data_IF_605307247692
#
_entry.id   IF_605307247692
#
_cell.length_a   1.000
_cell.length_b   1.000
_cell.length_c   1.000
_cell.angle_alpha   90.00
_cell.angle_beta   90.00
_cell.angle_gamma   90.00
#
_symmetry.space_group_name_H-M   'P 1'
#
loop_
_entity.id
_entity.type
_entity.pdbx_description
1 polymer ?
#
# COMPACT_ATOMS: atom_id res chain seq x y z
N UNK A 1 -20.12 -15.48 -44.59
CA UNK A 1 -19.97 -16.50 -43.39
C UNK A 1 -19.28 -16.43 -42.52
N UNK A 2 -19.79 -15.61 -41.62
CA UNK A 2 -20.01 -15.57 -39.99
C UNK A 2 -18.32 -15.12 -39.54
N UNK A 3 -18.51 -13.79 -39.25
CA UNK A 3 -17.36 -13.06 -38.27
C UNK A 3 -17.34 -13.89 -37.02
N UNK A 4 -16.48 -14.87 -36.09
CA UNK A 4 -16.07 -15.50 -35.27
C UNK A 4 -15.22 -14.37 -34.33
N UNK A 5 -16.11 -13.39 -33.87
CA UNK A 5 -15.45 -12.30 -32.79
C UNK A 5 -15.31 -13.21 -31.46
N UNK A 6 -13.74 -13.85 -31.22
CA UNK A 6 -13.67 -14.64 -30.04
C UNK A 6 -14.23 -13.52 -29.33
N UNK A 7 -14.94 -13.89 -28.19
CA UNK A 7 -15.25 -12.84 -26.98
C UNK A 7 -13.82 -12.64 -26.38
N UNK A 8 -13.54 -11.84 -26.30
CA UNK A 8 -12.64 -10.92 -25.34
C UNK A 8 -13.05 -11.32 -23.75
N UNK A 9 -12.66 -12.08 -23.06
CA UNK A 9 -12.93 -12.25 -21.43
C UNK A 9 -12.46 -10.83 -20.87
N UNK A 10 -13.12 -10.76 -20.41
CA UNK A 10 -13.18 -9.55 -18.89
C UNK A 10 -12.44 -9.60 -18.21
N UNK A 11 -11.20 -9.23 -17.73
CA UNK A 11 -10.22 -9.09 -16.08
C UNK A 11 -9.30 -9.87 -16.87
N UNK A 12 -7.91 -9.06 -17.63
CA UNK A 12 -6.82 -8.62 -17.55
C UNK A 12 -6.40 -8.00 -16.72
N UNK A 13 -6.13 -8.07 -15.52
CA UNK A 13 -5.95 -7.18 -14.31
C UNK A 13 -4.21 -7.01 -14.52
N UNK A 14 -3.88 -5.40 -14.85
CA UNK A 14 -2.48 -5.75 -14.68
C UNK A 14 -2.05 -5.61 -13.19
N UNK A 15 -1.23 -6.85 -13.31
CA UNK A 15 0.00 -6.72 -12.09
C UNK A 15 0.78 -5.11 -12.06
N UNK A 16 0.80 -5.04 -11.03
CA UNK A 16 1.47 -3.25 -10.45
C UNK A 16 2.11 -3.58 -9.55
N UNK A 17 3.02 -3.28 -9.00
CA UNK A 17 4.29 -2.77 -8.50
C UNK A 17 3.64 -1.90 -7.21
N UNK A 18 3.67 -1.88 -6.11
CA UNK A 18 3.58 -1.52 -4.72
C UNK A 18 4.63 -1.28 -3.91
N UNK A 19 5.39 -0.46 -2.95
CA UNK A 19 6.20 0.28 -2.31
C UNK A 19 4.97 0.11 -0.52
N UNK A 20 5.79 -0.04 0.28
CA UNK A 20 5.05 0.05 1.50
C UNK A 20 6.23 0.63 2.76
N UNK A 21 6.07 1.19 3.43
CA UNK A 21 6.31 1.18 4.85
C UNK A 21 5.34 0.78 6.10
N UNK A 22 5.74 0.05 6.66
CA UNK A 22 4.44 -0.55 8.27
C UNK A 22 5.48 -0.30 9.17
N UNK A 23 4.56 -0.54 10.02
CA UNK A 23 5.17 -0.32 11.80
C UNK A 23 3.58 -0.66 12.71
N UNK A 24 3.93 -0.39 13.96
CA UNK A 24 2.71 -0.61 15.04
C UNK A 24 1.65 0.70 14.73
N UNK A 25 0.45 0.10 14.87
CA UNK A 25 -0.77 1.10 14.76
C UNK A 25 0.07 2.86 15.59
N UNK A 26 -0.27 2.18 17.02
CA UNK A 26 0.40 3.15 17.91
C UNK A 26 1.99 3.77 17.49
N UNK A 27 2.75 3.92 16.94
CA UNK A 27 3.52 4.58 15.98
C UNK A 27 3.12 5.38 14.76
N UNK A 28 2.23 4.63 13.78
CA UNK A 28 2.09 5.48 12.60
C UNK A 28 0.94 6.46 13.33
N UNK A 29 -0.14 6.03 13.76
CA UNK A 29 -1.51 7.00 13.77
C UNK A 29 -1.33 7.73 15.15
N UNK A 30 0.09 7.92 15.96
CA UNK A 30 -0.32 9.14 16.68
C UNK A 30 1.09 9.53 17.32
N UNK A 31 1.68 10.04 15.59
CA UNK A 31 2.71 10.74 15.36
C UNK A 31 2.37 12.22 14.80
N UNK A 32 2.19 13.13 15.07
CA UNK A 32 1.87 14.13 14.77
C UNK A 32 2.49 14.66 13.51
N UNK A 33 4.22 14.22 13.43
CA UNK A 33 5.02 14.81 12.42
C UNK A 33 4.38 13.80 10.91
N UNK A 34 4.11 12.71 11.10
CA UNK A 34 3.28 11.77 10.14
C UNK A 34 1.70 12.74 9.54
N UNK A 35 1.21 12.67 10.32
CA UNK A 35 -0.24 12.95 10.09
C UNK A 35 -0.12 14.41 8.99
N UNK A 36 0.62 15.42 9.84
CA UNK A 36 1.17 16.60 9.00
C UNK A 36 1.90 16.72 7.15
N UNK A 37 2.63 15.68 7.17
CA UNK A 37 3.38 15.14 5.98
C UNK A 37 2.44 14.71 4.95
N UNK A 38 0.65 13.56 5.66
CA UNK A 38 -0.28 13.16 4.45
C UNK A 38 -0.44 14.29 4.27
N UNK A 39 -1.04 15.21 5.42
CA UNK A 39 -2.00 16.15 4.64
C UNK A 39 -1.73 16.84 3.83
N UNK A 40 -0.35 17.59 4.13
CA UNK A 40 0.58 18.78 3.11
C UNK A 40 0.63 17.53 1.25
N UNK A 41 1.10 16.72 1.82
CA UNK A 41 1.06 15.75 0.55
C UNK A 41 0.08 16.04 0.02
N UNK A 42 -1.19 15.45 0.39
CA UNK A 42 -2.76 15.25 -0.14
C UNK A 42 -3.15 16.82 -1.09
N UNK A 43 -2.69 17.92 0.14
CA UNK A 43 -2.90 19.30 -0.27
C UNK A 43 -2.54 19.71 -1.60
N UNK A 44 -0.90 19.03 -1.72
CA UNK A 44 -0.16 19.63 -2.57
C UNK A 44 -0.19 19.01 -4.39
N UNK A 45 -1.05 17.27 -4.10
CA UNK A 45 -1.36 16.82 -5.26
C UNK A 45 -2.76 17.29 -5.66
N UNK A 46 -3.64 17.60 -4.49
CA UNK A 46 -5.08 19.12 -5.19
C UNK A 46 -4.19 19.83 -6.46
N UNK A 47 -4.07 20.37 -5.38
CA UNK A 47 -3.25 21.85 -5.95
C UNK A 47 -2.54 21.85 -7.23
N UNK A 48 -1.83 20.53 -7.75
CA UNK A 48 -1.06 20.32 -8.83
C UNK A 48 -2.16 19.57 -10.11
N UNK A 49 -3.11 19.19 -9.11
CA UNK A 49 -4.23 17.58 -10.08
C UNK A 49 -3.43 16.70 -10.52
N UNK A 50 -2.63 16.00 -9.38
CA UNK A 50 -2.27 14.70 -9.67
C UNK A 50 -2.94 13.87 -9.16
N UNK A 51 -3.49 12.36 -9.47
CA UNK A 51 -4.44 11.33 -8.83
C UNK A 51 -3.70 11.18 -7.68
N UNK A 52 -3.85 10.51 -6.41
CA UNK A 52 -3.44 10.20 -5.19
C UNK A 52 -3.08 8.50 -5.35
N UNK A 53 -1.74 8.46 -5.35
CA UNK A 53 -1.17 7.42 -5.71
C UNK A 53 -0.40 6.76 -4.28
N UNK A 54 -1.27 6.90 -3.03
CA UNK A 54 -0.84 6.71 -1.84
C UNK A 54 -1.97 6.34 -0.49
N UNK A 55 -1.32 5.50 -0.14
CA UNK A 55 -2.84 5.18 0.84
C UNK A 55 -2.09 4.82 2.63
N UNK A 56 -3.14 5.23 3.36
CA UNK A 56 -2.61 4.71 5.01
C UNK A 56 -3.94 3.42 5.21
N UNK A 57 -3.33 2.43 5.23
CA UNK A 57 -4.13 1.27 5.72
C UNK A 57 -3.77 0.43 7.15
N UNK A 58 -4.99 0.37 7.88
CA UNK A 58 -4.79 -0.74 9.36
C UNK A 58 -4.91 -2.00 9.25
N UNK A 59 -4.32 -2.85 9.76
CA UNK A 59 -4.05 -4.36 9.82
C UNK A 59 -4.17 -4.48 7.79
N UNK A 60 -3.25 -3.95 6.94
CA UNK A 60 -3.54 -4.39 5.76
C UNK A 60 -3.01 -6.10 5.40
N UNK A 61 -4.22 -6.17 4.80
CA UNK A 61 -4.16 -7.71 4.44
C UNK A 61 -3.29 -8.41 3.69
N UNK A 62 -2.53 -7.52 2.44
CA UNK A 62 -1.36 -7.70 2.05
C UNK A 62 -0.01 -8.61 2.87
N UNK A 63 -0.10 -8.16 4.49
CA UNK A 63 0.67 -8.49 5.22
C UNK A 63 0.94 -9.99 5.63
N UNK A 64 -0.58 -10.62 5.53
CA UNK A 64 -0.83 -11.95 5.57
C UNK A 64 -0.09 -13.02 3.96
N UNK A 65 0.20 -12.22 3.21
CA UNK A 65 0.07 -13.28 1.99
C UNK A 65 2.07 -14.20 1.90
N UNK A 66 2.04 -14.13 0.81
CA UNK A 66 3.75 -15.28 1.14
C UNK A 66 4.26 -14.55 0.45
N UNK A 67 4.44 -13.52 -0.42
CA UNK A 67 5.55 -12.28 -0.55
C UNK A 67 5.78 -11.81 0.87
N UNK A 68 5.17 -11.35 2.38
CA UNK A 68 5.62 -10.94 3.07
C UNK A 68 6.31 -11.81 4.07
N UNK A 69 6.27 -12.55 3.88
CA UNK A 69 7.26 -13.78 5.44
C UNK A 69 8.09 -13.19 5.92
N UNK A 70 9.01 -12.49 5.40
CA UNK A 70 9.88 -12.06 5.97
C UNK A 70 9.89 -11.15 7.21
N UNK A 71 8.97 -10.62 7.20
CA UNK A 71 8.22 -8.94 7.79
C UNK A 71 6.90 -9.81 8.99
N UNK A 72 6.94 -10.97 8.51
CA UNK A 72 5.49 -11.29 10.28
C UNK A 72 6.48 -11.64 11.62
N UNK A 73 7.24 -12.07 11.42
CA UNK A 73 7.99 -12.17 12.42
C UNK A 73 8.12 -10.57 13.37
N UNK A 74 8.60 -9.84 12.56
CA UNK A 74 8.71 -8.72 12.55
C UNK A 74 7.51 -7.38 13.10
N UNK A 75 6.63 -7.53 12.54
CA UNK A 75 5.33 -6.93 12.73
C UNK A 75 4.55 -7.27 13.57
N UNK A 76 3.89 -6.14 14.13
CA UNK A 76 2.88 -6.86 15.32
C UNK A 76 2.03 -7.25 14.54
N UNK A 77 0.88 -7.94 14.65
CA UNK A 77 -0.29 -8.65 14.22
C UNK A 77 -1.25 -6.76 13.93
N UNK A 78 -1.47 -6.01 14.99
CA UNK A 78 -2.00 -4.86 14.71
C UNK A 78 -1.09 -3.83 14.42
N UNK A 79 -0.85 -4.04 13.00
CA UNK A 79 0.69 -3.04 12.44
C UNK A 79 -0.58 -2.19 11.16
N UNK A 80 -0.11 -0.94 11.25
CA UNK A 80 -0.82 -0.30 10.05
C UNK A 80 0.86 -0.28 8.89
N UNK A 81 0.38 0.27 7.84
CA UNK A 81 1.10 0.52 6.46
C UNK A 81 0.99 1.58 5.52
N UNK A 82 1.82 2.19 5.18
CA UNK A 82 1.63 3.65 4.05
C UNK A 82 2.04 2.81 2.52
N UNK A 83 1.36 2.78 1.97
CA UNK A 83 1.69 2.12 0.55
C UNK A 83 1.27 3.34 -0.85
N UNK A 84 2.34 2.74 -1.40
CA UNK A 84 2.48 3.82 -2.94
C UNK A 84 2.63 3.00 -3.77
N UNK A 85 2.26 3.23 -5.06
CA UNK A 85 2.65 3.27 -6.48
C UNK A 85 4.45 3.70 -6.83
N UNK A 86 4.65 4.89 -5.61
CA UNK A 86 5.94 5.35 -5.89
C UNK A 86 7.03 5.34 -4.69
N UNK A 87 7.99 4.41 -5.39
CA UNK A 87 8.72 4.30 -4.85
C UNK A 87 9.97 5.34 -3.63
N UNK A 88 10.28 6.76 -4.84
CA UNK A 88 10.53 7.87 -3.85
C UNK A 88 10.38 8.05 -3.18
N UNK A 89 8.88 8.02 -2.54
CA UNK A 89 8.03 8.19 -1.57
C UNK A 89 8.11 7.21 -0.33
N UNK A 90 8.22 6.09 -0.36
CA UNK A 90 8.03 4.97 0.48
C UNK A 90 9.78 5.41 0.89
N UNK A 91 10.87 5.17 0.08
CA UNK A 91 11.91 5.25 0.55
C UNK A 91 12.41 6.88 1.75
N UNK A 92 11.59 7.66 0.84
CA UNK A 92 11.47 9.49 1.78
C UNK A 92 11.22 8.69 3.23
N UNK A 93 10.10 8.24 3.21
CA UNK A 93 9.44 7.83 4.40
C UNK A 93 10.32 6.81 5.44
N UNK A 94 11.00 5.91 5.10
CA UNK A 94 12.09 5.19 5.61
C UNK A 94 12.89 6.05 6.33
N UNK A 95 13.30 7.03 5.91
CA UNK A 95 14.49 8.00 6.13
C UNK A 95 14.05 8.94 7.20
N UNK A 96 12.50 9.17 7.27
CA UNK A 96 12.16 10.27 7.88
C UNK A 96 12.28 9.41 9.13
N UNK A 97 11.14 7.89 9.46
CA UNK A 97 10.27 7.24 10.04
C UNK A 97 11.18 6.22 11.01
N UNK A 98 12.83 5.73 10.66
CA UNK A 98 13.89 4.93 11.34
C UNK A 98 12.89 3.91 11.99
N UNK A 99 12.68 3.31 12.51
CA UNK A 99 11.97 2.14 12.97
C UNK A 99 10.50 1.46 12.53
N UNK A 100 10.67 1.69 11.07
CA UNK A 100 9.47 1.33 10.30
C UNK A 100 9.92 0.06 9.44
N UNK A 101 9.57 -0.94 8.82
CA UNK A 101 9.71 -1.82 8.45
C UNK A 101 9.86 -1.05 6.33
N UNK A 102 10.05 -1.48 5.43
CA UNK A 102 10.17 -1.21 4.58
C UNK A 102 10.43 -2.49 3.21
N UNK A 103 9.18 -2.14 2.51
CA UNK A 103 9.07 -3.40 1.40
C UNK A 103 8.33 -3.15 0.16
N UNK A 104 8.20 -3.76 -0.61
CA UNK A 104 7.53 -4.19 -2.10
C UNK A 104 6.41 -5.30 -1.93
N UNK A 105 5.64 -5.19 -3.22
CA UNK A 105 4.51 -6.43 -3.43
C UNK A 105 4.46 -5.76 -4.66
N UNK A 106 3.56 -7.33 -5.73
CA UNK A 106 3.23 -7.25 -6.75
C UNK A 106 1.32 -7.63 -6.36
N UNK A 107 0.96 -6.84 -7.34
CA UNK A 107 -0.84 -7.22 -6.72
C UNK A 107 -1.53 -6.46 -8.08
N UNK A 108 -3.11 -7.51 -8.57
CA UNK A 108 -3.30 -7.78 -7.57
C UNK A 108 -2.67 -8.99 -8.09
N UNK A 109 -2.72 -10.19 -7.55
CA UNK A 109 -2.13 -11.67 -7.35
C UNK A 109 -3.17 -12.69 -6.78
N UNK A 110 -3.08 -13.93 -6.89
CA UNK A 110 -4.29 -15.18 -6.55
C UNK A 110 -4.24 -14.76 -4.92
N UNK A 111 -3.18 -14.30 -4.64
CA UNK A 111 -2.62 -14.13 -2.94
C UNK A 111 -2.81 -13.13 -2.26
N UNK A 112 -2.63 -11.51 -3.30
CA UNK A 112 -3.39 -10.59 -2.51
C UNK A 112 -4.28 -9.99 -3.62
N UNK A 113 -5.41 -10.65 -3.66
CA UNK A 113 -6.34 -9.97 -4.80
C UNK A 113 -6.86 -8.75 -4.72
N UNK A 114 -6.81 -8.00 -3.39
CA UNK A 114 -7.10 -6.75 -3.86
C UNK A 114 -5.88 -5.43 -2.78
N UNK A 115 -4.64 -5.13 -3.16
CA UNK A 115 -3.79 -4.23 -2.97
C UNK A 115 -3.51 -3.49 -1.68
N UNK A 116 -5.21 -2.20 -1.46
CA UNK A 116 -5.63 -1.63 -0.29
C UNK A 116 -6.54 -2.49 0.56
N UNK A 117 -6.80 -3.26 0.65
CA UNK A 117 -7.54 -4.63 1.68
C UNK A 117 -7.44 -4.19 2.86
N UNK A 118 -8.09 -3.42 4.00
CA UNK A 118 -7.29 -3.70 5.32
C UNK A 118 -8.94 -3.72 5.79
N UNK A 119 -8.44 -4.38 7.21
CA UNK A 119 -9.49 -4.93 8.32
C UNK A 119 -10.04 -3.65 8.86
N UNK A 120 -10.94 -3.15 9.16
CA UNK A 120 -12.00 -2.33 9.71
C UNK A 120 -12.10 -2.41 11.57
N UNK A 121 -12.34 -4.14 11.12
CA UNK A 121 -12.13 -4.60 12.88
C UNK A 121 -11.01 -3.86 13.91
N UNK A 122 -10.80 -2.75 14.70
CA UNK A 122 -10.24 -2.85 15.64
C UNK A 122 -11.12 -2.35 17.18
#
# INVERSE_FOLDING_TARGET
MIIKKSKLSNDEKFVAKYYFVAASNKFLLLSEPLEEILRERVQHYKRIKKPIDFWLLRSPAFLQSEQMKEFKDSLANDCCAIVSTQQSFIVWLKLRLNHVAKGEFFAPTLDIPKPLSFDAKS
#
